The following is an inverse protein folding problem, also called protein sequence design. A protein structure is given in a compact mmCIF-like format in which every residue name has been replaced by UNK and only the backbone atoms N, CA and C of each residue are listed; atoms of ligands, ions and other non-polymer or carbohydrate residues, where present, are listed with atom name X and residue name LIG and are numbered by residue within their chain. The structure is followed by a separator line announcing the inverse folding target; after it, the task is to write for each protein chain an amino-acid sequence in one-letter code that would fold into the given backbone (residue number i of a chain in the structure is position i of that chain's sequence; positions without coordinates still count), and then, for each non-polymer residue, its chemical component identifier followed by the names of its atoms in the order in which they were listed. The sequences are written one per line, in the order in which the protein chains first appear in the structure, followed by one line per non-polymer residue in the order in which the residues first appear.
data_IF_984562977191
#
_entry.id   IF_984562977191
#
_cell.length_a   1.000
_cell.length_b   1.000
_cell.length_c   1.000
_cell.angle_alpha   90.00
_cell.angle_beta   90.00
_cell.angle_gamma   90.00
#
_symmetry.space_group_name_H-M   'P 1'
#
loop_
_entity.id
_entity.type
_entity.pdbx_description
1 polymer ?
#
# COMPACT_ATOMS: atom_id res chain seq x y z
N UNK A 1 2.08 29.15 -11.97
CA UNK A 1 2.07 27.98 -11.86
C UNK A 1 3.00 27.02 -11.20
N UNK A 2 4.63 27.59 -11.49
CA UNK A 2 5.44 27.35 -10.92
C UNK A 2 6.08 27.29 -9.30
N UNK A 3 5.47 28.66 -8.93
CA UNK A 3 5.82 29.45 -7.58
C UNK A 3 4.73 27.48 -7.00
N UNK A 4 3.55 27.68 -7.17
CA UNK A 4 2.50 26.92 -6.69
C UNK A 4 2.82 25.64 -6.19
N UNK A 5 3.61 24.74 -7.38
CA UNK A 5 4.55 23.80 -7.44
C UNK A 5 5.75 23.79 -6.43
N UNK A 6 6.49 24.73 -6.08
CA UNK A 6 7.94 24.81 -5.29
C UNK A 6 7.12 24.48 -4.00
N UNK A 7 5.89 25.32 -3.11
CA UNK A 7 5.26 25.61 -2.60
C UNK A 7 4.77 24.33 -1.78
N UNK A 8 4.15 23.53 -2.75
CA UNK A 8 3.51 22.51 -2.79
C UNK A 8 4.53 21.36 -2.17
N UNK A 9 5.91 21.21 -2.81
CA UNK A 9 6.88 20.04 -2.51
C UNK A 9 7.54 20.33 -1.46
N UNK A 10 7.76 21.69 -1.19
CA UNK A 10 8.10 22.52 0.43
C UNK A 10 7.53 21.72 1.46
N UNK A 11 5.51 21.57 1.58
CA UNK A 11 5.12 21.47 2.36
C UNK A 11 4.68 19.99 2.52
N UNK A 12 5.20 19.38 1.91
CA UNK A 12 5.26 17.69 2.04
C UNK A 12 6.31 17.62 2.25
N UNK A 13 7.61 17.51 2.33
CA UNK A 13 8.81 17.79 2.75
C UNK A 13 8.83 18.25 3.85
N UNK A 14 8.34 19.09 5.02
CA UNK A 14 7.57 19.73 5.79
C UNK A 14 7.09 19.07 6.67
N UNK A 15 6.18 17.66 6.06
CA UNK A 15 5.05 17.25 6.64
C UNK A 15 5.97 15.63 6.89
N UNK A 16 6.73 15.20 6.04
CA UNK A 16 7.38 14.26 6.07
C UNK A 16 8.31 14.18 6.96
N UNK A 17 9.11 15.34 7.22
CA UNK A 17 10.39 15.65 8.25
C UNK A 17 10.24 14.62 9.08
N UNK A 18 9.38 14.51 10.69
CA UNK A 18 8.99 13.79 11.32
C UNK A 18 9.29 12.17 11.04
N UNK A 19 8.97 11.68 9.86
CA UNK A 19 9.01 10.45 9.59
C UNK A 19 10.80 10.12 8.92
N UNK A 20 11.46 11.06 8.48
CA UNK A 20 12.44 10.77 7.86
C UNK A 20 13.69 11.03 8.77
N UNK A 21 13.25 12.18 9.98
CA UNK A 21 14.29 12.17 10.91
C UNK A 21 14.42 11.06 12.19
N UNK A 22 12.96 10.00 11.79
CA UNK A 22 12.97 9.09 12.78
C UNK A 22 13.81 8.17 11.87
N UNK A 23 13.62 7.42 10.95
CA UNK A 23 14.90 7.00 9.93
C UNK A 23 15.88 6.97 10.45
N UNK A 24 16.64 8.76 9.89
CA UNK A 24 17.99 8.60 10.25
C UNK A 24 18.58 7.94 11.65
N UNK A 25 17.32 8.33 12.45
CA UNK A 25 18.01 8.02 13.96
C UNK A 25 18.24 6.75 13.90
N UNK A 26 17.42 5.83 13.06
CA UNK A 26 18.16 4.18 12.91
C UNK A 26 19.08 3.97 12.00
N UNK A 27 19.75 4.84 11.72
CA UNK A 27 21.12 4.69 10.90
C UNK A 27 20.78 4.70 9.21
N UNK A 28 19.69 5.09 8.66
CA UNK A 28 19.34 5.59 7.57
C UNK A 28 19.53 6.94 7.19
N UNK A 29 20.25 6.95 5.76
CA UNK A 29 21.12 8.38 5.44
C UNK A 29 19.88 8.52 3.95
N UNK A 30 18.78 9.16 4.60
CA UNK A 30 17.90 9.77 3.52
C UNK A 30 17.44 11.16 3.55
N UNK A 31 16.79 11.58 2.30
CA UNK A 31 16.43 13.18 1.91
C UNK A 31 15.00 12.81 1.72
N UNK A 32 13.94 11.72 1.43
CA UNK A 32 12.65 11.45 1.32
C UNK A 32 12.44 9.78 1.15
N UNK A 33 11.31 9.50 1.31
CA UNK A 33 11.47 8.20 1.66
C UNK A 33 11.34 7.41 0.81
N UNK A 34 11.64 7.79 -0.58
CA UNK A 34 11.97 7.01 -2.00
C UNK A 34 13.43 6.60 -1.86
N UNK A 35 14.32 7.20 -1.07
CA UNK A 35 15.42 6.64 -0.89
C UNK A 35 16.04 5.53 0.06
N UNK A 36 14.87 4.80 0.21
CA UNK A 36 14.83 3.53 1.10
C UNK A 36 14.88 2.49 0.08
N UNK A 37 14.31 2.68 -1.36
CA UNK A 37 15.01 1.57 -2.17
C UNK A 37 15.87 1.55 -2.58
N UNK A 38 17.12 2.14 -2.09
CA UNK A 38 18.48 2.20 -2.38
C UNK A 38 18.93 0.83 -1.37
N UNK A 39 18.11 0.65 0.02
CA UNK A 39 18.74 -0.66 0.89
C UNK A 39 18.46 -2.22 0.74
N UNK A 40 19.19 -2.44 1.02
CA UNK A 40 18.96 -4.26 1.09
C UNK A 40 17.69 -4.37 1.76
N UNK A 41 17.51 -4.13 2.72
CA UNK A 41 16.80 -4.36 3.56
C UNK A 41 16.04 -2.73 4.45
N UNK A 42 15.19 -2.79 4.66
CA UNK A 42 13.82 -1.59 5.58
C UNK A 42 13.55 -2.46 6.43
N UNK A 43 13.58 -3.80 6.96
CA UNK A 43 13.29 -4.57 8.00
C UNK A 43 13.11 -3.60 9.55
N UNK A 44 13.65 -3.63 9.91
CA UNK A 44 13.76 -2.65 11.31
C UNK A 44 13.11 -1.11 10.84
N UNK A 45 12.83 -0.28 10.04
CA UNK A 45 12.03 0.59 9.73
C UNK A 45 10.54 -0.11 9.23
N UNK A 46 10.16 -1.00 9.20
CA UNK A 46 8.47 -1.10 8.71
C UNK A 46 7.58 -0.94 10.03
N UNK A 47 8.07 -1.11 11.24
CA UNK A 47 6.95 -0.32 12.44
C UNK A 47 6.90 0.93 12.42
N UNK A 48 8.17 1.46 11.96
CA UNK A 48 8.34 3.21 12.31
C UNK A 48 7.39 3.95 11.00
N UNK A 49 7.52 2.87 9.74
CA UNK A 49 7.13 3.71 8.89
C UNK A 49 5.36 2.85 8.56
N UNK A 50 4.77 1.81 9.04
CA UNK A 50 3.47 1.47 9.47
C UNK A 50 2.81 2.21 10.24
N UNK A 51 3.89 3.11 11.29
CA UNK A 51 3.02 4.00 12.52
C UNK A 51 2.50 5.40 11.92
N UNK A 52 3.54 6.17 11.19
CA UNK A 52 3.87 7.26 10.26
C UNK A 52 2.33 6.80 9.41
N UNK A 53 2.16 5.57 8.87
CA UNK A 53 1.32 5.87 7.68
C UNK A 53 -0.14 5.69 7.98
N UNK A 54 -0.05 5.38 9.41
CA UNK A 54 -1.47 5.39 10.71
C UNK A 54 -1.48 7.25 10.89
N UNK A 55 -0.79 8.07 11.12
CA UNK A 55 -0.76 8.92 11.52
C UNK A 55 -1.89 10.14 10.52
N UNK A 56 -2.90 10.72 11.04
CA UNK A 56 -3.80 11.36 10.44
C UNK A 56 -3.44 12.84 10.48
N UNK A 57 -2.05 12.87 10.80
CA UNK A 57 -1.89 14.00 10.52
C UNK A 57 -0.76 14.63 9.43
N UNK A 58 -0.46 13.26 8.90
CA UNK A 58 -0.08 13.26 7.48
C UNK A 58 -0.71 13.77 6.18
N UNK A 59 -0.35 14.38 5.18
CA UNK A 59 -1.07 14.84 4.34
C UNK A 59 -1.04 13.23 3.83
N UNK A 60 -1.76 13.02 2.10
CA UNK A 60 -2.53 11.79 1.67
C UNK A 60 -1.02 11.73 0.88
N UNK A 61 -0.60 13.06 0.33
CA UNK A 61 0.51 12.37 -0.74
C UNK A 61 2.00 12.30 0.14
N UNK A 62 1.38 12.46 1.39
CA UNK A 62 3.10 12.05 2.08
C UNK A 62 3.11 10.54 2.69
N UNK A 63 1.22 10.41 3.00
CA UNK A 63 0.96 8.54 3.45
C UNK A 63 1.26 8.10 2.31
N UNK A 64 1.15 8.22 0.75
CA UNK A 64 1.33 7.79 -0.55
C UNK A 64 2.59 7.50 -0.83
N UNK A 65 3.90 8.29 -0.15
CA UNK A 65 5.31 8.14 0.00
C UNK A 65 5.75 7.27 0.72
N UNK A 66 5.36 7.24 2.52
CA UNK A 66 5.71 6.46 3.54
C UNK A 66 5.21 5.11 2.77
N UNK A 67 4.24 4.77 2.17
CA UNK A 67 3.40 3.49 1.82
C UNK A 67 4.01 3.10 0.44
N UNK A 68 4.78 3.79 -0.50
CA UNK A 68 5.46 3.54 -1.37
C UNK A 68 6.58 3.11 -0.69
N UNK A 69 7.66 3.65 0.13
CA UNK A 69 8.08 3.18 0.57
C UNK A 69 8.53 1.81 1.18
N UNK A 70 6.74 1.56 1.77
CA UNK A 70 7.52 0.10 2.40
C UNK A 70 6.89 -0.60 1.49
N UNK A 71 6.74 -0.61 0.10
CA UNK A 71 6.54 -1.31 -0.98
C UNK A 71 8.47 -2.06 -0.92
N UNK A 72 9.31 -1.31 -0.77
CA UNK A 72 10.58 -2.11 -0.40
C UNK A 72 10.80 -2.69 0.52
N UNK A 73 10.06 -3.23 1.71
CA UNK A 73 10.18 -4.44 2.40
C UNK A 73 9.93 -5.92 1.92
N UNK A 74 10.69 -6.53 2.35
CA UNK A 74 10.24 -7.94 2.14
C UNK A 74 8.99 -8.49 2.37
N UNK A 75 8.78 -9.55 1.69
CA UNK A 75 7.09 -10.06 2.45
C UNK A 75 7.03 -10.45 3.39
N UNK A 76 8.26 -11.21 3.91
CA UNK A 76 8.07 -11.95 5.57
C UNK A 76 8.60 -10.94 6.22
N UNK A 77 8.59 -9.65 5.84
CA UNK A 77 8.97 -8.56 7.34
C UNK A 77 7.62 -7.38 7.36
N UNK A 78 6.85 -7.94 5.68
CA UNK A 78 5.24 -7.27 5.93
C UNK A 78 4.23 -8.42 7.08
N UNK A 79 4.28 -9.26 6.25
CA UNK A 79 3.61 -10.81 6.88
C UNK A 79 3.01 -10.74 8.52
N UNK A 80 3.99 -9.99 9.54
CA UNK A 80 3.41 -9.57 10.75
C UNK A 80 2.25 -8.48 11.09
N UNK A 81 2.14 -7.86 10.03
CA UNK A 81 1.90 -6.51 10.09
C UNK A 81 0.25 -6.85 9.17
N UNK A 82 -0.01 -7.65 9.19
CA UNK A 82 -1.20 -8.17 7.72
C UNK A 82 -2.48 -7.66 8.34
N UNK A 83 -2.64 -7.89 10.01
CA UNK A 83 -3.83 -7.53 10.04
C UNK A 83 -4.24 -5.61 10.55
N UNK A 84 -2.68 -5.42 11.01
CA UNK A 84 -3.12 -3.97 10.88
C UNK A 84 -3.42 -3.27 9.76
N UNK A 85 -2.73 -3.94 8.54
CA UNK A 85 -2.71 -3.46 7.55
C UNK A 85 -4.19 -3.58 7.01
N UNK A 86 -4.95 -4.59 7.19
CA UNK A 86 -6.49 -4.86 6.60
C UNK A 86 -7.00 -4.09 7.43
N UNK A 87 -6.94 -3.61 8.57
CA UNK A 87 -7.66 -2.38 9.29
C UNK A 87 -7.90 -1.19 8.56
N UNK A 88 -6.32 -1.04 8.03
CA UNK A 88 -5.97 0.33 7.86
C UNK A 88 -6.67 0.36 6.51
N UNK A 89 -6.91 -0.29 5.50
CA UNK A 89 -7.32 -1.01 4.30
C UNK A 89 -8.69 -0.35 4.24
N UNK A 90 -9.47 -1.08 5.44
CA UNK A 90 -11.08 -0.74 5.89
C UNK A 90 -11.54 0.33 6.61
N UNK A 91 -10.59 1.17 7.15
CA UNK A 91 -10.69 2.43 7.40
C UNK A 91 -10.28 3.76 6.74
N UNK A 92 -10.11 3.38 5.75
CA UNK A 92 -9.04 4.60 4.89
C UNK A 92 -10.16 5.02 3.75
N UNK A 93 -11.30 6.07 3.84
CA UNK A 93 -11.85 6.39 3.01
C UNK A 93 -11.40 6.17 1.12
N UNK A 94 -12.49 5.90 0.93
CA UNK A 94 -12.59 5.51 -0.93
C UNK A 94 -11.98 6.84 -1.71
N UNK A 95 -10.96 6.71 -2.51
CA UNK A 95 -10.57 7.65 -3.17
C UNK A 95 -11.78 7.96 -4.31
N UNK A 96 -12.13 8.96 -4.97
CA UNK A 96 -13.51 9.55 -6.00
C UNK A 96 -12.44 9.12 -7.28
N UNK A 97 -11.01 9.70 -7.33
CA UNK A 97 -10.65 9.48 -8.64
C UNK A 97 -9.97 7.84 -8.82
N UNK A 98 -10.55 7.55 -9.97
CA UNK A 98 -9.96 6.36 -10.60
C UNK A 98 -8.17 5.93 -11.00
N UNK A 99 -8.07 7.39 -11.22
CA UNK A 99 -6.58 7.40 -11.97
C UNK A 99 -5.80 7.96 -11.12
N UNK A 100 -6.13 8.27 -9.72
CA UNK A 100 -5.28 9.21 -8.66
C UNK A 100 -5.14 8.10 -7.76
N UNK A 101 -3.90 7.08 -7.40
CA UNK A 101 -4.13 6.34 -6.74
C UNK A 101 -3.35 6.96 -5.38
N UNK A 102 -4.88 6.79 -4.08
CA UNK A 102 -4.47 7.04 -3.14
C UNK A 102 -4.42 6.41 -2.03
N UNK A 103 -4.23 6.80 -0.22
CA UNK A 103 -3.34 6.00 0.50
C UNK A 103 -4.14 4.74 0.26
N UNK A 104 -5.82 4.57 0.29
CA UNK A 104 -5.86 2.73 -0.33
C UNK A 104 -5.30 2.61 -0.59
N UNK A 105 -4.79 2.63 -1.83
CA UNK A 105 -4.33 2.02 -2.78
C UNK A 105 -2.93 1.46 -2.31
N UNK A 106 -2.06 2.06 -2.07
CA UNK A 106 -0.71 1.89 -1.96
C UNK A 106 -0.72 0.82 -0.51
N UNK A 107 -2.26 1.14 0.56
CA UNK A 107 -2.11 -0.12 1.58
C UNK A 107 -2.59 -1.78 0.82
N UNK A 108 -3.69 -1.23 0.14
CA UNK A 108 -4.03 -2.28 -0.36
C UNK A 108 -2.56 -2.78 -1.39
N UNK A 109 -1.48 -2.26 -1.79
CA UNK A 109 -0.37 -3.36 -2.20
C UNK A 109 0.59 -3.81 -1.17
N UNK A 110 0.34 -2.82 -0.65
CA UNK A 110 1.35 -3.64 1.00
C UNK A 110 0.63 -4.77 1.51
N UNK A 111 -0.89 -4.83 1.82
CA UNK A 111 -1.68 -5.84 2.07
C UNK A 111 -1.74 -7.39 1.17
N UNK A 112 -1.48 -6.74 -0.21
CA UNK A 112 -1.44 -8.10 -1.10
C UNK A 112 -0.30 -7.93 -1.06
N UNK A 113 0.99 -7.89 -0.76
CA UNK A 113 2.22 -8.28 -0.56
C UNK A 113 2.48 -9.18 0.66
N UNK A 114 1.70 -8.22 1.90
CA UNK A 114 2.14 -9.19 3.08
C UNK A 114 1.08 -10.45 3.47
N UNK A 115 0.62 -10.89 2.37
CA UNK A 115 -0.58 -11.93 2.33
C UNK A 115 -0.02 -13.44 2.88
N UNK A 116 -0.55 -14.04 3.37
CA UNK A 116 -0.14 -15.36 3.57
C UNK A 116 -0.80 -16.38 4.39
N UNK A 117 -1.01 -17.82 4.12
CA UNK A 117 -1.49 -18.71 4.66
C UNK A 117 -3.20 -18.37 4.16
N UNK A 118 -4.05 -19.24 4.32
CA UNK A 118 -5.56 -19.77 3.38
C UNK A 118 -6.56 -18.77 3.57
N UNK A 119 -6.83 -18.74 5.54
CA UNK A 119 -7.47 -17.62 6.02
C UNK A 119 -7.19 -16.04 5.70
N UNK A 120 -5.63 -15.86 5.48
CA UNK A 120 -5.83 -14.28 4.76
C UNK A 120 -6.22 -14.02 3.60
N UNK A 121 -6.20 -15.17 2.46
CA UNK A 121 -5.96 -14.88 1.57
C UNK A 121 -7.33 -15.10 0.95
N UNK A 122 -8.39 -15.24 2.08
CA UNK A 122 -10.12 -15.55 2.24
C UNK A 122 -10.51 -14.34 2.52
N UNK A 123 -10.11 -13.64 3.41
CA UNK A 123 -10.01 -12.14 3.89
C UNK A 123 -10.11 -11.55 2.39
N UNK A 124 -8.40 -10.95 1.74
CA UNK A 124 -8.28 -10.51 0.50
C UNK A 124 -9.31 -10.73 -0.36
N UNK A 125 -10.02 -12.18 -0.83
CA UNK A 125 -10.93 -12.62 -1.37
C UNK A 125 -12.09 -11.82 -1.71
N UNK A 126 -12.69 -11.55 -0.54
CA UNK A 126 -13.78 -10.79 0.07
C UNK A 126 -13.27 -9.13 -0.13
N UNK A 127 -12.50 -8.54 0.40
CA UNK A 127 -12.65 -7.23 -0.08
C UNK A 127 -12.27 -7.39 -1.76
N UNK A 128 -11.63 -7.97 -2.39
CA UNK A 128 -11.59 -7.95 -3.88
C UNK A 128 -13.13 -7.66 -4.66
N UNK A 129 -13.82 -8.72 -4.21
CA UNK A 129 -15.04 -8.47 -4.66
C UNK A 129 -15.88 -7.47 -4.23
N UNK A 130 -15.55 -6.58 -3.04
CA UNK A 130 -16.42 -6.11 -2.58
C UNK A 130 -16.67 -4.65 -3.64
N UNK A 131 -17.53 -4.79 -3.76
CA UNK A 131 -17.79 -2.80 -4.96
C UNK A 131 -17.16 -1.37 -4.26
N UNK A 132 -17.87 -1.99 -2.69
CA UNK A 132 -17.74 -0.69 -1.99
C UNK A 132 -16.73 0.22 -2.23
N UNK A 133 -15.40 -1.20 -2.65
CA UNK A 133 -14.34 -0.27 -2.35
C UNK A 133 -13.52 0.48 -3.89
N UNK A 134 -14.32 0.35 -4.94
CA UNK A 134 -14.18 0.62 -6.27
C UNK A 134 -13.24 0.65 -6.88
N UNK A 135 -12.32 1.71 -7.27
CA UNK A 135 -11.38 0.95 -8.03
C UNK A 135 -9.83 0.69 -7.26
N UNK A 136 -10.18 0.66 -5.79
CA UNK A 136 -8.78 0.89 -5.16
C UNK A 136 -8.91 -1.02 -4.86
N UNK A 137 -9.88 -1.66 -5.08
CA UNK A 137 -9.71 -2.88 -5.02
C UNK A 137 -8.72 -3.57 -5.92
N UNK A 138 -8.68 -3.03 -7.05
CA UNK A 138 -7.68 -3.55 -8.00
C UNK A 138 -5.58 -3.63 -7.43
N UNK A 139 -5.67 -2.79 -6.51
CA UNK A 139 -3.98 -3.11 -6.00
C UNK A 139 -4.21 -4.68 -4.78
N UNK A 140 -5.47 -5.11 -4.80
CA UNK A 140 -5.39 -6.54 -4.50
C UNK A 140 -4.84 -7.54 -5.32
N UNK A 141 -5.07 -7.35 -6.41
CA UNK A 141 -4.81 -8.54 -7.88
C UNK A 141 -3.40 -9.16 -7.92
N UNK A 142 -2.20 -8.06 -7.02
CA UNK A 142 -0.68 -8.67 -6.97
C UNK A 142 -1.25 -10.11 -6.24
N UNK A 143 -1.62 -9.97 -5.68
CA UNK A 143 -1.76 -11.44 -4.44
C UNK A 143 -2.45 -12.58 -5.45
N UNK A 144 -3.11 -12.29 -6.14
CA UNK A 144 -3.97 -13.63 -6.79
C UNK A 144 -2.73 -14.50 -7.57
N UNK A 145 -2.17 -14.51 -7.93
CA UNK A 145 -0.78 -15.67 -8.53
C UNK A 145 -0.17 -16.39 -7.59
N UNK A 146 -0.55 -15.87 -5.99
CA UNK A 146 -0.11 -17.00 -4.73
C UNK A 146 -0.87 -17.46 -4.14
N UNK A 147 -2.51 -17.66 -4.38
CA UNK A 147 -3.20 -18.10 -3.97
C UNK A 147 -3.37 -19.50 -4.05
N UNK A 148 -3.50 -20.43 -3.18
CA UNK A 148 -3.93 -21.81 -3.15
C UNK A 148 -4.80 -22.12 -4.65
N UNK A 149 -4.14 -23.61 -5.43
CA UNK A 149 -4.61 -23.59 -6.43
C UNK A 149 -6.26 -23.18 -7.19
N UNK A 150 -7.08 -23.81 -5.81
CA UNK A 150 -8.40 -24.02 -6.06
C UNK A 150 -9.10 -22.41 -5.55
N UNK A 151 -8.30 -22.19 -4.40
CA UNK A 151 -9.18 -20.83 -4.55
C UNK A 151 -8.49 -19.69 -5.51
N UNK A 152 -7.46 -19.82 -6.44
CA UNK A 152 -7.16 -19.17 -7.63
C UNK A 152 -8.02 -19.21 -8.83
N UNK A 153 -8.19 -20.61 -8.87
CA UNK A 153 -9.26 -21.23 -10.09
C UNK A 153 -10.24 -20.12 -9.82
N UNK A 154 -11.11 -20.66 -9.08
CA UNK A 154 -12.42 -19.67 -8.35
C UNK A 154 -12.57 -18.53 -8.34
N UNK A 155 -11.45 -17.62 -7.52
CA UNK A 155 -11.02 -15.63 -8.05
C UNK A 155 -10.83 -15.63 -9.55
N UNK A 156 -10.08 -16.22 -10.16
CA UNK A 156 -9.62 -16.09 -11.65
C UNK A 156 -11.33 -15.66 -12.50
N UNK A 157 -11.86 -16.94 -11.61
CA UNK A 157 -13.44 -17.41 -12.56
C UNK A 157 -14.47 -15.81 -12.44
N UNK A 158 -14.31 -15.46 -10.89
CA UNK A 158 -14.91 -14.29 -10.42
C UNK A 158 -14.27 -13.08 -10.94
N UNK A 159 -12.95 -12.77 -11.21
CA UNK A 159 -12.78 -11.26 -12.08
C UNK A 159 -12.85 -11.84 -13.61
N UNK A 160 -13.03 -12.79 -14.16
CA UNK A 160 -13.44 -12.73 -15.97
C UNK A 160 -15.27 -12.02 -15.44
N UNK A 161 -15.65 -12.15 -14.78
CA UNK A 161 -17.41 -11.53 -14.64
C UNK A 161 -17.41 -10.21 -14.19
N UNK A 162 -16.23 -9.71 -13.41
CA UNK A 162 -15.89 -8.74 -13.14
C UNK A 162 -15.05 -7.41 -14.05
N UNK A 163 -16.03 -6.49 -14.69
CA UNK A 163 -15.39 -5.73 -15.41
C UNK A 163 -14.08 -5.37 -15.19
N UNK A 164 -14.04 -4.18 -14.45
CA UNK A 164 -13.15 -3.91 -13.88
C UNK A 164 -12.27 -4.41 -13.52
N UNK A 165 -12.01 -5.36 -12.72
CA UNK A 165 -10.86 -6.48 -12.59
C UNK A 165 -10.22 -7.09 -13.71
N UNK A 166 -11.23 -7.54 -14.46
CA UNK A 166 -11.03 -8.05 -15.84
C UNK A 166 -9.85 -7.82 -16.29
N UNK A 167 -10.28 -6.03 -16.55
CA UNK A 167 -9.55 -5.03 -17.49
C UNK A 167 -7.74 -4.99 -16.69
N UNK A 168 -8.09 -4.89 -15.50
CA UNK A 168 -6.44 -4.73 -15.23
C UNK A 168 -6.04 -6.32 -14.11
N UNK A 169 -6.16 -7.50 -14.57
CA UNK A 169 -5.42 -8.36 -13.95
C UNK A 169 -3.85 -8.45 -14.66
N UNK A 170 -3.99 -8.41 -16.37
CA UNK A 170 -3.14 -8.71 -16.90
C UNK A 170 -2.25 -7.70 -17.53
N UNK A 171 -2.58 -6.84 -16.09
CA UNK A 171 -1.54 -4.93 -16.23
C UNK A 171 -0.69 -5.33 -15.50
N UNK A 172 -0.70 -6.53 -14.49
CA UNK A 172 0.62 -6.45 -13.00
C UNK A 172 0.92 -7.95 -13.36
#
# INVERSE_FOLDING_TARGET
MIENLEAYHKMIRENLSPCIDECKALGFVITTPSDLYHYESIKILVPVLLRHLQDKHYLAASCEQIGRALEGAKRDDLTPYFNELLQMYEAEPAHDDPNIGGVRWVIGCLLAKAVKGKAAFEKIEALLFDKSYGSDRMSLLGCVRRMPKEQKARVKEKIRQDQLLRENINRR
#
